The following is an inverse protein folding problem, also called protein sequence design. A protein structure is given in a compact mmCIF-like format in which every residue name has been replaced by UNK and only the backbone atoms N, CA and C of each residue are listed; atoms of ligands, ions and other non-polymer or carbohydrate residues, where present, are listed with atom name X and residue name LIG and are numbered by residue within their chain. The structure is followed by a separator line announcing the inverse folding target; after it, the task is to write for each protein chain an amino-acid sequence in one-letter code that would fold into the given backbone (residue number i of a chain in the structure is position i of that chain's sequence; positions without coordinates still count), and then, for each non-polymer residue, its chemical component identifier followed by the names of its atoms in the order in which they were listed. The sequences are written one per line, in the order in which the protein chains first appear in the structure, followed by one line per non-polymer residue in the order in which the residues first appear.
data_IF_423309052078
#
_entry.id   IF_423309052078
#
_cell.length_a   1.000
_cell.length_b   1.000
_cell.length_c   1.000
_cell.angle_alpha   90.00
_cell.angle_beta   90.00
_cell.angle_gamma   90.00
#
_symmetry.space_group_name_H-M   'P 1'
#
loop_
_entity.id
_entity.type
_entity.pdbx_description
1 polymer ?
#
# COMPACT_ATOMS: atom_id res chain seq x y z
N UNK A 1 -26.27 3.60 1.19
CA UNK A 1 -25.63 4.19 1.74
C UNK A 1 -24.27 3.17 1.65
N UNK A 2 -23.33 3.86 0.80
CA UNK A 2 -22.19 3.02 0.70
C UNK A 2 -20.85 3.78 1.93
N UNK A 3 -20.94 3.02 2.90
CA UNK A 3 -20.16 3.31 3.79
C UNK A 3 -18.91 3.42 3.39
N UNK A 4 -18.23 4.32 3.59
CA UNK A 4 -16.76 4.71 3.43
C UNK A 4 -15.63 4.56 3.99
N UNK A 5 -15.46 3.26 4.77
CA UNK A 5 -14.41 2.65 5.19
C UNK A 5 -12.93 3.21 4.86
N UNK A 6 -11.74 3.70 5.39
CA UNK A 6 -10.74 3.40 5.16
C UNK A 6 -10.01 2.17 5.08
N UNK A 7 -9.52 1.83 3.43
CA UNK A 7 -8.78 0.91 3.22
C UNK A 7 -7.38 0.60 3.75
N UNK A 8 -6.64 -0.04 3.90
CA UNK A 8 -5.32 0.11 4.43
C UNK A 8 -4.77 -1.37 3.36
N UNK A 9 -3.87 -1.12 2.88
CA UNK A 9 -2.54 -2.26 2.39
C UNK A 9 -1.20 -2.15 3.40
N UNK A 10 -0.91 -3.20 3.52
CA UNK A 10 0.75 -3.40 4.07
C UNK A 10 1.39 -4.43 2.59
N UNK A 11 2.12 -4.40 2.41
CA UNK A 11 3.14 -4.22 2.02
C UNK A 11 5.00 -4.85 2.64
N UNK A 12 4.97 -6.17 2.59
CA UNK A 12 5.87 -6.58 3.22
C UNK A 12 7.07 -6.48 2.47
N UNK A 13 8.23 -5.88 2.62
CA UNK A 13 9.41 -5.55 1.23
C UNK A 13 11.06 -5.98 1.98
N UNK A 14 11.41 -7.42 1.67
CA UNK A 14 12.48 -7.48 2.80
C UNK A 14 13.79 -7.10 1.99
N UNK A 15 14.71 -6.73 2.66
CA UNK A 15 15.84 -6.84 2.49
C UNK A 15 16.50 -7.39 1.48
N UNK A 16 16.99 -6.30 0.72
CA UNK A 16 17.55 -6.91 -0.81
C UNK A 16 18.12 -5.67 -1.51
N UNK A 17 18.69 -6.29 -2.77
CA UNK A 17 19.42 -4.87 -3.59
C UNK A 17 18.74 -3.72 -4.06
N UNK A 18 17.43 -4.54 -4.31
CA UNK A 18 16.11 -3.85 -5.36
C UNK A 18 15.10 -3.09 -4.01
N UNK A 19 15.53 -3.10 -2.57
CA UNK A 19 14.56 -2.63 -1.79
C UNK A 19 14.12 -1.70 -2.12
N UNK A 20 15.11 -0.71 -1.72
CA UNK A 20 14.98 0.79 -2.21
C UNK A 20 14.43 1.22 -3.46
N UNK A 21 14.63 0.83 -4.15
CA UNK A 21 13.73 1.02 -5.90
C UNK A 21 12.21 0.37 -5.54
N UNK A 22 12.16 -0.88 -4.93
CA UNK A 22 10.93 -1.11 -4.77
C UNK A 22 9.90 -0.32 -4.00
N UNK A 23 10.38 0.39 -3.22
CA UNK A 23 9.63 1.10 -2.15
C UNK A 23 9.88 2.88 -2.99
N UNK A 24 10.55 2.98 -3.65
CA UNK A 24 10.49 4.58 -4.75
C UNK A 24 9.19 4.53 -5.57
N UNK A 25 9.42 2.54 -6.09
CA UNK A 25 8.53 2.42 -7.18
C UNK A 25 6.86 2.49 -6.58
N UNK A 26 6.71 1.76 -5.57
CA UNK A 26 5.30 2.26 -4.63
C UNK A 26 5.16 3.43 -4.03
N UNK A 27 5.94 4.12 -3.75
CA UNK A 27 6.03 5.57 -3.45
C UNK A 27 5.24 6.26 -4.56
N UNK A 28 5.43 6.18 -5.70
CA UNK A 28 5.64 6.66 -7.25
C UNK A 28 3.74 6.49 -7.47
N UNK A 29 3.98 5.15 -7.26
CA UNK A 29 2.07 4.87 -7.74
C UNK A 29 1.49 5.38 -6.86
N UNK A 30 1.32 4.88 -5.29
CA UNK A 30 0.83 5.59 -4.52
C UNK A 30 0.48 7.50 -4.81
N UNK A 31 1.35 8.30 -4.99
CA UNK A 31 1.14 9.50 -5.73
C UNK A 31 0.52 10.09 -6.36
N UNK A 32 0.58 8.97 -7.73
CA UNK A 32 -0.04 9.01 -8.76
C UNK A 32 -1.32 8.93 -8.55
N UNK A 33 -1.68 7.84 -7.56
CA UNK A 33 -3.14 7.30 -7.20
C UNK A 33 -4.06 8.54 -6.05
N UNK A 34 -3.36 9.54 -5.47
CA UNK A 34 -3.30 10.38 -4.43
C UNK A 34 -3.97 9.74 -3.17
N UNK A 35 -2.77 8.51 -2.87
CA UNK A 35 -3.61 7.80 -1.57
C UNK A 35 -1.81 8.21 -0.46
N UNK A 36 -2.04 8.09 0.47
CA UNK A 36 -1.67 8.03 1.57
C UNK A 36 -0.20 6.81 1.57
N UNK A 37 0.84 7.32 1.87
CA UNK A 37 1.60 6.39 2.76
C UNK A 37 2.91 6.68 3.77
N UNK A 38 3.24 5.45 4.00
CA UNK A 38 3.83 5.20 5.48
C UNK A 38 5.01 4.25 4.84
N UNK A 39 6.30 4.34 5.17
CA UNK A 39 7.32 3.32 5.57
C UNK A 39 7.61 3.01 6.72
N UNK A 40 7.44 1.79 7.22
CA UNK A 40 8.09 1.73 8.57
C UNK A 40 9.37 0.75 8.27
N UNK A 41 10.89 1.14 8.65
CA UNK A 41 11.99 -0.12 8.87
C UNK A 41 11.77 -0.84 9.69
N UNK A 42 11.87 -2.36 9.85
CA UNK A 42 12.28 -3.30 10.57
C UNK A 42 12.85 -4.03 10.40
N UNK A 43 13.64 -5.14 10.95
CA UNK A 43 15.13 -6.27 11.02
C UNK A 43 14.66 -7.13 9.70
N UNK A 44 15.10 -6.88 8.76
CA UNK A 44 15.50 -7.72 7.38
C UNK A 44 14.15 -7.58 6.57
N UNK A 45 13.05 -6.11 6.75
CA UNK A 45 12.86 -5.76 6.04
C UNK A 45 12.18 -4.12 6.06
N UNK A 46 11.23 -3.68 5.59
CA UNK A 46 10.32 -2.45 4.87
C UNK A 46 9.16 -2.86 5.15
N UNK A 47 8.19 -2.27 5.72
CA UNK A 47 6.40 -2.15 5.77
C UNK A 47 6.13 -1.28 4.99
N UNK A 48 5.08 -1.28 4.00
CA UNK A 48 4.89 -0.37 2.97
C UNK A 48 3.31 0.16 3.63
N UNK A 49 2.85 1.01 4.05
CA UNK A 49 1.45 1.23 4.24
C UNK A 49 0.99 2.04 3.46
N UNK A 50 -0.23 1.84 2.17
CA UNK A 50 -0.99 2.35 2.34
C UNK A 50 -2.50 2.60 2.32
N UNK A 51 -2.76 3.83 2.69
CA UNK A 51 -4.09 4.29 2.89
C UNK A 51 -5.22 4.92 1.28
N UNK A 52 -6.34 4.43 1.39
CA UNK A 52 -7.22 4.78 0.20
C UNK A 52 -8.92 5.27 1.05
N UNK A 53 -9.09 6.49 0.65
CA UNK A 53 -10.80 6.69 1.64
C UNK A 53 -12.04 6.24 0.82
N UNK A 54 -11.74 5.34 -0.66
CA UNK A 54 -12.80 4.87 -0.94
C UNK A 54 -12.07 2.95 -1.67
N UNK A 55 -12.67 1.92 -0.79
CA UNK A 55 -12.32 0.76 -1.29
C UNK A 55 -12.15 0.20 -2.98
N UNK A 56 -12.62 1.25 -3.96
CA UNK A 56 -12.38 1.14 -5.02
C UNK A 56 -11.41 1.87 -5.68
N UNK A 57 -10.65 2.85 -4.79
CA UNK A 57 -9.33 3.27 -4.88
C UNK A 57 -8.17 2.78 -4.51
N UNK A 58 -8.36 1.94 -3.30
CA UNK A 58 -7.28 0.92 -2.77
C UNK A 58 -7.48 -0.39 -3.27
N UNK A 59 -8.36 -0.79 -4.20
CA UNK A 59 -8.07 -2.10 -4.85
C UNK A 59 -7.47 -1.54 -6.47
N UNK A 60 -8.00 -0.69 -6.73
CA UNK A 60 -7.04 0.21 -8.26
C UNK A 60 -5.76 0.31 -7.54
N UNK A 61 -5.39 0.77 -6.71
CA UNK A 61 -4.11 0.52 -6.24
C UNK A 61 -3.12 -0.79 -6.17
N UNK A 62 -3.95 -1.63 -5.45
CA UNK A 62 -3.26 -3.20 -5.10
C UNK A 62 -3.07 -3.61 -6.56
N UNK A 63 -4.15 -3.44 -7.58
CA UNK A 63 -3.63 -3.86 -8.72
C UNK A 63 -2.77 -2.76 -9.17
N UNK A 64 -2.34 -1.80 -9.60
CA UNK A 64 -1.32 -1.33 -10.11
C UNK A 64 0.16 -1.40 -9.07
N UNK A 65 -0.66 -1.94 -8.26
CA UNK A 65 1.08 -1.78 -7.45
C UNK A 65 1.78 -3.70 -8.04
N UNK A 66 0.51 -4.39 -7.71
CA UNK A 66 1.04 -5.80 -8.67
C UNK A 66 1.76 -6.29 -10.05
N UNK A 67 0.63 -4.72 -10.89
CA UNK A 67 1.46 -4.71 -12.08
C UNK A 67 2.86 -4.09 -12.23
N UNK A 68 2.89 -3.53 -11.64
CA UNK A 68 4.56 -3.08 -11.87
C UNK A 68 5.02 -3.71 -10.62
N UNK A 69 5.25 -3.74 -9.23
CA UNK A 69 6.04 -4.83 -8.85
C UNK A 69 6.40 -5.75 -8.79
N UNK A 70 5.43 -6.70 -8.84
CA UNK A 70 4.72 -7.78 -8.52
C UNK A 70 5.26 -8.11 -6.90
N UNK A 71 4.63 -7.41 -6.37
CA UNK A 71 4.48 -7.48 -5.04
C UNK A 71 2.93 -7.85 -4.86
N UNK A 72 2.71 -8.57 -3.61
CA UNK A 72 1.64 -8.85 -3.11
C UNK A 72 1.28 -8.34 -2.12
N UNK A 73 0.34 -8.11 -1.27
CA UNK A 73 -0.03 -7.35 -0.11
C UNK A 73 -0.44 -8.62 0.39
N UNK A 74 0.89 -8.44 1.61
CA UNK A 74 1.15 -9.25 2.89
C UNK A 74 -0.39 -9.45 3.97
N UNK A 75 -0.91 -8.32 4.09
CA UNK A 75 -2.13 -8.30 4.77
C UNK A 75 -3.02 -6.87 4.34
N UNK A 76 -4.40 -6.72 4.21
CA UNK A 76 -5.56 -5.81 3.79
C UNK A 76 -6.68 -5.83 4.43
N UNK A 77 -6.79 -4.77 5.44
CA UNK A 77 -7.99 -4.51 6.00
C UNK A 77 -8.99 -3.17 5.63
N UNK A 78 -10.31 -3.30 5.31
CA UNK A 78 -11.31 -2.34 5.72
C UNK A 78 -11.22 -2.11 6.99
N UNK A 79 -11.24 -0.43 6.99
CA UNK A 79 -11.34 -0.41 8.97
C UNK A 79 -12.44 0.38 8.65
N UNK A 80 -13.80 -0.06 9.47
CA UNK A 80 -14.71 0.82 9.34
C UNK A 80 -14.49 2.52 9.84
N UNK A 81 -15.26 2.99 9.48
CA UNK A 81 -15.04 4.91 9.72
C UNK A 81 -14.90 4.61 10.80
N UNK A 82 -13.59 5.72 11.76
CA UNK A 82 -13.85 5.85 13.10
C UNK A 82 -14.96 6.86 13.21
N UNK A 83 -16.40 6.50 13.91
CA UNK A 83 -17.56 7.08 13.80
C UNK A 83 -16.67 8.75 14.91
#
# INVERSE_FOLDING_TARGET
MVMSGWHWFRYVIKDGPNQRERIEALRRIAGVLGLETRVEPAAGYASLHLWAPLGGAAIKADVAIRLVTNEAPTDAAEMPDAD
#
